data_IF_839361207911
#
_entry.id   IF_839361207911
#
_cell.length_a   1.000
_cell.length_b   1.000
_cell.length_c   1.000
_cell.angle_alpha   90.00
_cell.angle_beta   90.00
_cell.angle_gamma   90.00
#
_symmetry.space_group_name_H-M   'P 1'
#
loop_
_entity.id
_entity.type
_entity.pdbx_description
1 polymer ?
#
# COMPACT_ATOMS: atom_id res chain seq x y z
N UNK A 1 6.32 4.78 0.17
CA UNK A 1 6.88 3.96 -0.06
C UNK A 1 6.01 2.77 -0.59
N UNK A 2 6.71 2.22 -1.84
CA UNK A 2 6.42 0.98 -2.15
C UNK A 2 7.18 -0.27 -2.65
N UNK A 3 6.95 -1.03 -2.50
CA UNK A 3 8.04 -2.39 -2.44
C UNK A 3 7.25 -3.54 -3.43
N UNK A 4 7.92 -3.59 -4.62
CA UNK A 4 7.52 -4.61 -5.31
C UNK A 4 8.80 -5.51 -5.73
N UNK A 5 8.07 -6.76 -5.98
CA UNK A 5 8.89 -7.74 -6.41
C UNK A 5 8.52 -9.07 -6.54
N UNK A 6 8.90 -10.47 -6.99
CA UNK A 6 8.14 -11.94 -6.90
C UNK A 6 7.68 -12.55 -6.10
N UNK A 7 6.20 -13.07 -5.72
CA UNK A 7 5.49 -13.43 -4.86
C UNK A 7 6.68 -14.20 -4.04
N UNK A 8 7.00 -14.33 -2.31
CA UNK A 8 7.99 -14.82 -1.74
C UNK A 8 9.39 -14.35 -1.79
N UNK A 9 9.56 -12.86 -2.08
CA UNK A 9 10.82 -12.55 -2.24
C UNK A 9 10.78 -11.44 -0.72
N UNK A 10 10.36 -11.64 0.68
CA UNK A 10 10.46 -11.13 1.66
C UNK A 10 9.92 -9.72 1.70
N UNK A 11 9.09 -9.20 0.66
CA UNK A 11 8.86 -7.57 0.81
C UNK A 11 7.52 -7.61 1.74
N UNK A 12 6.98 -8.36 2.48
CA UNK A 12 6.05 -8.63 3.50
C UNK A 12 6.74 -7.76 4.78
N UNK A 13 8.05 -9.11 5.00
CA UNK A 13 8.88 -9.35 6.17
C UNK A 13 9.19 -7.62 6.16
N UNK A 14 9.73 -7.53 5.03
CA UNK A 14 10.56 -6.16 5.03
C UNK A 14 9.79 -5.05 5.45
N UNK A 15 8.99 -4.93 5.13
CA UNK A 15 8.13 -3.97 5.68
C UNK A 15 7.70 -3.76 6.75
N UNK A 16 7.85 -4.78 7.68
CA UNK A 16 7.17 -4.66 8.65
C UNK A 16 8.30 -4.48 9.50
N UNK A 17 9.41 -5.11 9.28
CA UNK A 17 10.75 -4.52 10.08
C UNK A 17 10.99 -3.15 9.99
N UNK A 18 10.92 -2.96 8.87
CA UNK A 18 11.52 -1.43 8.84
C UNK A 18 10.05 -0.08 9.35
N UNK A 19 8.88 -1.00 9.31
CA UNK A 19 7.54 0.05 10.26
C UNK A 19 7.19 -0.86 10.92
N UNK A 20 7.64 -1.13 12.03
CA UNK A 20 7.36 -2.24 13.31
C UNK A 20 5.88 -1.57 13.76
N UNK A 21 5.69 -0.08 13.93
CA UNK A 21 4.70 0.32 14.57
C UNK A 21 3.57 0.84 13.42
N UNK A 22 3.46 0.54 12.25
CA UNK A 22 2.57 0.88 11.39
C UNK A 22 1.36 -0.37 11.22
N UNK A 23 0.15 0.33 11.02
CA UNK A 23 -1.05 -0.88 11.06
C UNK A 23 -0.69 -1.26 9.86
N UNK A 24 -1.46 -2.56 9.94
CA UNK A 24 -1.04 -3.33 8.74
C UNK A 24 -2.18 -4.23 8.11
N UNK A 25 -2.20 -4.14 6.90
CA UNK A 25 -3.60 -4.60 5.78
C UNK A 25 -3.04 -5.35 4.89
N UNK A 26 -3.95 -6.50 4.78
CA UNK A 26 -3.49 -7.69 3.25
C UNK A 26 -4.61 -7.80 2.92
N UNK A 27 -4.41 -6.99 1.13
CA UNK A 27 -5.55 -7.49 0.79
C UNK A 27 -5.80 -8.84 0.02
N UNK A 28 -4.88 -9.91 0.26
CA UNK A 28 -5.23 -10.95 -0.08
C UNK A 28 -6.29 -12.07 0.53
N UNK A 29 -6.70 -11.28 1.90
CA UNK A 29 -8.07 -11.81 2.81
C UNK A 29 -8.86 -10.82 1.76
N UNK A 30 -10.18 -11.51 1.08
CA UNK A 30 -11.51 -11.66 0.39
C UNK A 30 -12.19 -10.77 1.57
N UNK A 31 -11.97 -10.60 3.17
CA UNK A 31 -13.23 -9.70 3.56
C UNK A 31 -12.39 -8.60 3.68
N UNK A 32 -11.18 -8.65 3.35
CA UNK A 32 -10.39 -7.03 3.44
C UNK A 32 -10.93 -6.53 2.41
N UNK A 33 -10.79 -7.00 0.93
CA UNK A 33 -11.02 -6.68 -0.13
C UNK A 33 -12.24 -5.88 -0.34
N UNK A 34 -13.30 -7.23 0.07
CA UNK A 34 -14.84 -6.33 -0.01
C UNK A 34 -15.05 -5.55 1.02
N UNK A 35 -14.52 -5.26 1.89
CA UNK A 35 -14.47 -4.24 2.55
C UNK A 35 -14.31 -2.58 2.13
N UNK A 36 -12.96 -3.02 1.69
CA UNK A 36 -12.51 -1.76 0.50
C UNK A 36 -13.54 -1.54 -0.39
N UNK A 37 -13.96 -2.66 -1.09
CA UNK A 37 -14.64 -2.71 -2.87
C UNK A 37 -15.67 -2.05 -2.08
N UNK A 38 -16.35 -2.22 -1.26
CA UNK A 38 -17.88 -2.09 -0.71
C UNK A 38 -18.17 -0.54 -0.85
N UNK A 39 -16.73 -0.14 0.48
CA UNK A 39 -16.66 1.71 1.17
C UNK A 39 -15.54 1.91 1.02
N UNK A 40 -14.64 2.63 -0.23
CA UNK A 40 -13.54 2.78 0.22
C UNK A 40 -13.07 3.76 0.86
N UNK A 41 -14.27 5.08 1.04
CA UNK A 41 -14.20 5.97 1.55
C UNK A 41 -14.19 5.76 3.20
N UNK A 42 -14.82 5.02 3.58
CA UNK A 42 -14.90 4.16 4.62
C UNK A 42 -13.78 3.25 5.59
N UNK A 43 -13.86 2.94 4.41
CA UNK A 43 -12.34 2.00 4.41
C UNK A 43 -11.15 2.76 4.98
N UNK A 44 -10.65 3.48 4.13
CA UNK A 44 -9.33 4.69 4.33
C UNK A 44 -9.98 5.47 5.76
N UNK A 45 -11.09 5.74 5.99
CA UNK A 45 -10.98 6.44 7.26
C UNK A 45 -11.34 5.48 8.44
N UNK A 46 -11.21 4.11 8.35
CA UNK A 46 -10.89 2.84 9.58
C UNK A 46 -9.76 2.37 9.64
N UNK A 47 -8.96 2.63 8.38
CA UNK A 47 -7.41 2.72 8.46
C UNK A 47 -6.49 3.53 7.91
N UNK A 48 -6.29 4.54 9.04
CA UNK A 48 -5.93 5.89 8.63
C UNK A 48 -4.10 5.29 8.43
N UNK A 49 -3.45 6.46 7.66
CA UNK A 49 -1.61 6.30 8.22
C UNK A 49 -1.48 6.43 9.18
N UNK A 50 -0.22 6.16 10.09
CA UNK A 50 0.74 5.44 8.78
C UNK A 50 0.41 3.72 9.07
N UNK A 51 0.17 3.33 8.08
CA UNK A 51 -0.24 2.08 7.86
C UNK A 51 0.50 1.21 6.79
N UNK A 52 0.70 -0.25 6.42
CA UNK A 52 1.26 -0.97 5.35
C UNK A 52 -0.14 -1.58 5.04
N UNK A 53 -0.07 -1.35 3.47
CA UNK A 53 -1.29 -1.93 2.42
C UNK A 53 -0.44 -3.05 1.48
N UNK A 54 -0.31 -4.47 2.02
CA UNK A 54 0.20 -5.78 1.60
C UNK A 54 -0.66 -5.82 0.29
N UNK A 55 -0.08 -6.76 -0.67
CA UNK A 55 -0.62 -6.94 -1.55
C UNK A 55 -1.98 -5.98 -2.51
N UNK A 56 -1.51 -4.90 -2.49
CA UNK A 56 -2.22 -3.61 -3.76
C UNK A 56 -2.24 -3.60 -5.00
N UNK A 57 -2.19 -5.09 -5.22
CA UNK A 57 -2.11 -5.32 -7.01
C UNK A 57 -3.51 -5.99 -6.92
N UNK A 58 -4.29 -6.27 -5.68
CA UNK A 58 -5.24 -6.92 -5.22
C UNK A 58 -6.14 -5.77 -5.84
N UNK A 59 -5.98 -4.89 -5.47
CA UNK A 59 -7.19 -3.42 -5.21
C UNK A 59 -6.65 -2.21 -5.75
N UNK A 60 -6.13 -2.28 -7.09
CA UNK A 60 -5.28 -0.68 -7.69
C UNK A 60 -6.06 0.50 -7.23
N UNK A 61 -7.27 0.42 -7.21
CA UNK A 61 -8.06 1.21 -7.38
C UNK A 61 -7.70 2.45 -5.67
N UNK A 62 -7.11 1.60 -5.27
CA UNK A 62 -6.81 2.37 -3.58
C UNK A 62 -5.40 3.41 -4.06
N UNK A 63 -4.37 2.86 -4.73
CA UNK A 63 -3.77 3.93 -5.68
C UNK A 63 -4.23 5.54 -5.79
N UNK A 64 -5.00 5.83 -6.16
CA UNK A 64 -5.75 7.13 -6.56
C UNK A 64 -6.53 7.45 -5.24
N UNK A 65 -6.50 7.22 -4.22
CA UNK A 65 -7.39 7.36 -2.69
C UNK A 65 -5.61 8.02 -2.03
N UNK A 66 -4.72 6.64 -2.30
CA UNK A 66 -3.32 7.30 -1.99
C UNK A 66 -2.85 8.22 -2.40
N UNK A 67 -2.51 8.44 -3.72
CA UNK A 67 -1.97 9.69 -4.35
C UNK A 67 -2.90 10.87 -3.79
N UNK A 68 -3.85 11.17 -3.46
CA UNK A 68 -4.60 11.93 -3.45
C UNK A 68 -4.42 12.42 -1.89
N UNK A 69 -4.69 11.68 -0.88
CA UNK A 69 -3.59 11.84 0.32
C UNK A 69 -2.48 12.21 0.11
N UNK A 70 -1.50 11.85 -0.52
CA UNK A 70 -0.35 11.87 -0.43
C UNK A 70 0.33 13.47 -0.87
N UNK A 71 -0.54 14.03 -1.75
CA UNK A 71 -0.42 15.10 -2.61
C UNK A 71 -1.00 16.54 -1.65
N UNK A 72 -1.74 15.81 -0.89
CA UNK A 72 -2.37 16.82 0.23
C UNK A 72 -1.39 16.61 1.38
N UNK A 73 -0.42 15.95 1.49
CA UNK A 73 0.11 15.93 2.85
C UNK A 73 1.82 15.90 2.38
N UNK A 74 2.23 16.91 1.56
CA UNK A 74 3.61 17.04 1.29
C UNK A 74 4.94 16.69 2.34
N UNK A 75 4.64 17.03 3.30
CA UNK A 75 5.90 17.00 4.29
C UNK A 75 5.73 15.37 4.77
N UNK A 76 4.88 14.76 4.90
CA UNK A 76 4.50 13.33 5.30
C UNK A 76 5.11 12.37 4.27
N UNK A 77 6.63 11.52 4.76
CA UNK A 77 7.10 10.91 4.25
C UNK A 77 7.15 9.11 4.80
N UNK A 78 6.90 8.52 3.88
CA UNK A 78 6.53 7.09 4.07
C UNK A 78 5.28 6.70 5.05
N UNK A 79 4.23 7.96 4.78
CA UNK A 79 2.88 7.52 5.87
C UNK A 79 2.02 6.14 5.17
N UNK A 80 2.20 5.74 3.96
CA UNK A 80 1.59 4.68 2.72
C UNK A 80 3.00 3.72 3.13
N UNK A 81 2.85 2.81 3.12
CA UNK A 81 3.58 1.68 2.74
C UNK A 81 2.91 0.72 2.00
N UNK A 82 3.33 0.25 0.34
CA UNK A 82 3.04 -0.41 -0.37
C UNK A 82 3.66 -2.06 -0.35
N UNK A 83 3.23 -2.94 -0.44
CA UNK A 83 3.60 -4.20 -0.70
C UNK A 83 2.73 -4.88 -2.62
N UNK A 84 3.25 -5.27 -3.12
CA UNK A 84 2.67 -6.23 -3.94
C UNK A 84 3.95 -6.67 -5.04
N UNK A 85 2.71 -7.63 -5.78
CA UNK A 85 3.88 -8.49 -6.77
C UNK A 85 4.12 -7.70 -7.52
N UNK A 86 4.82 -8.11 -9.11
CA UNK A 86 5.53 -7.06 -9.93
C UNK A 86 3.66 -6.53 -11.10
N UNK A 87 3.93 -5.67 -10.76
CA UNK A 87 2.42 -5.09 -11.46
C UNK A 87 2.60 -3.90 -12.38
N UNK A 88 2.51 -4.20 -13.62
CA UNK A 88 2.65 -2.92 -14.51
C UNK A 88 1.67 -1.63 -14.55
N UNK A 89 0.68 -1.90 -13.69
CA UNK A 89 -0.27 -0.72 -13.53
C UNK A 89 0.40 -0.03 -12.25
N UNK A 90 1.36 -0.16 -11.54
CA UNK A 90 1.69 0.16 -10.60
C UNK A 90 3.08 1.51 -10.80
N UNK A 91 3.29 0.78 -11.99
CA UNK A 91 4.22 1.76 -13.16
C UNK A 91 3.78 3.43 -12.75
N UNK A 92 2.76 3.86 -12.98
CA UNK A 92 2.29 4.99 -13.11
C UNK A 92 1.92 5.50 -11.51
N UNK A 93 2.46 5.20 -10.55
CA UNK A 93 2.59 5.74 -9.30
C UNK A 93 3.32 7.01 -9.45
N UNK A 94 2.81 8.14 -8.48
CA UNK A 94 3.35 9.40 -8.15
C UNK A 94 4.91 9.06 -7.81
N UNK A 95 5.68 10.12 -8.08
CA UNK A 95 7.21 9.76 -7.34
C UNK A 95 7.09 9.87 -6.51
N UNK A 96 6.25 10.64 -5.61
CA UNK A 96 6.41 10.61 -4.11
C UNK A 96 6.10 9.28 -4.10
N UNK A 97 6.02 8.38 -3.96
CA UNK A 97 5.63 6.85 -3.34
C UNK A 97 7.16 6.65 -4.64
N UNK A 98 8.19 6.53 -3.38
CA UNK A 98 9.28 5.61 -3.20
C UNK A 98 8.85 4.07 -3.44
N UNK A 99 9.76 3.73 -4.77
CA UNK A 99 9.30 2.10 -5.06
C UNK A 99 10.96 1.68 -4.50
N UNK A 100 10.68 0.24 -4.45
CA UNK A 100 12.07 -0.44 -3.95
C UNK A 100 11.58 -2.03 -4.42
N UNK A 101 12.62 -2.34 -4.94
CA UNK A 101 12.49 -3.77 -5.02
C UNK A 101 12.97 -4.75 -3.87
N UNK A 102 12.71 -5.45 -3.43
CA UNK A 102 12.40 -6.58 -2.11
C UNK A 102 12.92 -7.84 -3.22
N UNK A 103 13.75 -8.30 -3.13
CA UNK A 103 14.71 -9.36 -4.10
C UNK A 103 15.06 -10.19 -3.28
#
# INVERSE_FOLDING_TARGET
>A
MALFGPRQSGKTTLARMLFPDYSYVNFEHESTLNAAQSDLDGFMRLNPAPIIFDEVQRFPKILNEIQVWVDAHPNEKAAYVLTGSNQPELRGASPRLSVRRAD
#
